data_IF_307822017777
#
_entry.id   IF_307822017777
#
_cell.length_a   1.000
_cell.length_b   1.000
_cell.length_c   1.000
_cell.angle_alpha   90.00
_cell.angle_beta   90.00
_cell.angle_gamma   90.00
#
_symmetry.space_group_name_H-M   'P 1'
#
loop_
_entity.id
_entity.type
_entity.pdbx_description
1 polymer ?
#
# COMPACT_ATOMS: atom_id res chain seq x y z
N UNK A 1 -5.07 7.88 10.77
CA UNK A 1 -3.96 6.79 10.11
C UNK A 1 -3.69 7.71 8.91
N UNK A 2 -2.30 8.68 8.87
CA UNK A 2 -2.11 9.76 7.84
C UNK A 2 -0.79 8.93 7.09
N UNK A 3 -0.62 9.11 5.79
CA UNK A 3 -0.04 8.26 4.74
C UNK A 3 1.11 8.94 4.76
N UNK A 4 2.34 8.95 4.04
CA UNK A 4 3.72 9.80 3.81
C UNK A 4 3.36 10.28 2.37
N UNK A 5 2.78 9.97 1.60
CA UNK A 5 2.03 11.07 0.77
C UNK A 5 0.44 11.74 0.64
N UNK A 6 0.54 11.33 1.52
CA UNK A 6 -1.22 12.47 1.90
C UNK A 6 -1.77 12.14 2.74
N UNK A 7 -3.40 12.48 2.89
CA UNK A 7 -4.27 12.53 3.78
C UNK A 7 -4.62 11.01 4.22
N UNK A 8 -4.36 9.96 3.20
CA UNK A 8 -5.05 8.85 3.20
C UNK A 8 -4.07 7.87 2.64
N UNK A 9 -4.25 6.37 2.63
CA UNK A 9 -3.85 5.34 2.23
C UNK A 9 -4.00 4.72 0.74
N UNK A 10 -5.12 5.31 0.77
CA UNK A 10 -5.81 5.49 -0.61
C UNK A 10 -5.42 6.30 -1.66
N UNK A 11 -5.04 7.59 -1.14
CA UNK A 11 -4.31 8.35 -1.90
C UNK A 11 -2.65 7.69 -2.22
N UNK A 12 -2.17 6.85 -1.75
CA UNK A 12 -0.91 6.87 -1.20
C UNK A 12 -1.33 5.06 -3.11
N UNK A 13 -2.04 4.77 -2.91
CA UNK A 13 -2.30 3.63 -3.37
C UNK A 13 -2.58 4.29 -5.04
N UNK A 14 -3.60 5.16 -4.98
CA UNK A 14 -3.78 6.56 -6.26
C UNK A 14 -2.68 6.39 -6.79
N UNK A 15 -1.59 6.93 -6.29
CA UNK A 15 -0.18 7.85 -6.48
C UNK A 15 0.55 7.09 -7.24
N UNK A 16 0.82 5.29 -6.26
CA UNK A 16 1.47 4.33 -6.79
C UNK A 16 1.34 3.83 -8.40
N UNK A 17 -0.06 3.79 -7.91
CA UNK A 17 -0.71 3.10 -9.54
C UNK A 17 -0.55 3.92 -10.45
N UNK A 18 -0.55 5.17 -10.28
CA UNK A 18 -0.46 6.48 -11.60
C UNK A 18 0.95 6.16 -12.29
N UNK A 19 2.13 6.10 -10.80
CA UNK A 19 3.36 6.18 -11.14
C UNK A 19 3.92 4.92 -12.54
N UNK A 20 3.44 4.12 -11.81
CA UNK A 20 3.12 2.85 -12.58
C UNK A 20 2.84 2.44 -13.58
N UNK A 21 1.67 2.93 -14.08
CA UNK A 21 1.13 3.37 -15.35
C UNK A 21 1.82 4.25 -16.16
N UNK A 22 2.38 5.23 -15.55
CA UNK A 22 3.13 6.19 -16.69
C UNK A 22 4.23 5.89 -17.14
N UNK A 23 5.07 4.65 -16.05
CA UNK A 23 6.75 4.32 -16.16
C UNK A 23 6.10 2.94 -17.25
N UNK A 24 4.75 2.38 -17.31
CA UNK A 24 4.89 1.65 -18.32
C UNK A 24 4.33 1.97 -19.59
N UNK A 25 4.29 3.37 -19.52
CA UNK A 25 3.88 4.06 -21.12
C UNK A 25 2.41 3.88 -21.24
N UNK A 26 1.20 3.37 -20.31
CA UNK A 26 0.13 2.87 -20.25
C UNK A 26 -0.94 3.97 -19.70
N UNK A 27 -0.24 4.96 -19.11
CA UNK A 27 -1.61 6.34 -18.56
C UNK A 27 -1.62 6.86 -19.43
N UNK A 28 -3.00 7.43 -19.77
CA UNK A 28 -3.50 8.14 -20.94
C UNK A 28 -4.81 8.85 -20.75
N UNK A 29 -4.53 10.12 -20.43
CA UNK A 29 -6.46 10.51 -19.89
C UNK A 29 -7.35 10.69 -21.10
N UNK A 30 -7.21 10.26 -22.15
CA UNK A 30 -8.06 9.62 -23.22
C UNK A 30 -8.72 7.98 -23.48
N UNK A 31 -8.07 7.19 -22.80
CA UNK A 31 -8.11 6.19 -22.35
C UNK A 31 -9.84 5.53 -22.62
N UNK A 32 -10.28 4.52 -22.85
CA UNK A 32 -10.96 3.94 -22.47
C UNK A 32 -10.98 3.26 -21.59
N UNK A 33 -9.95 2.70 -20.46
CA UNK A 33 -9.99 1.80 -19.56
C UNK A 33 -10.16 2.82 -18.43
N UNK A 34 -10.90 2.81 -17.13
CA UNK A 34 -10.93 3.00 -15.64
C UNK A 34 -10.57 2.40 -15.31
N UNK A 35 -9.30 2.52 -14.15
CA UNK A 35 -9.53 1.08 -13.21
C UNK A 35 -9.20 2.56 -11.67
N UNK A 36 -10.23 1.49 -11.07
CA UNK A 36 -11.01 2.05 -9.59
C UNK A 36 -10.36 1.02 -8.61
N UNK A 37 -9.61 1.58 -7.46
CA UNK A 37 -9.51 0.96 -6.17
C UNK A 37 -10.04 1.45 -5.16
N UNK A 38 -10.66 0.30 -4.33
CA UNK A 38 -10.71 1.00 -2.65
C UNK A 38 -10.11 -0.09 -1.80
N UNK A 39 -9.92 0.67 -0.89
CA UNK A 39 -8.92 -0.02 -0.11
C UNK A 39 -10.16 -0.90 1.01
N UNK A 40 -10.07 -2.21 1.35
CA UNK A 40 -10.04 -2.83 2.26
C UNK A 40 -9.85 -3.22 3.66
N UNK A 41 -8.71 -3.33 3.35
CA UNK A 41 -7.73 -3.47 4.82
C UNK A 41 -6.77 -2.36 5.07
N UNK A 42 -6.25 -2.57 6.00
CA UNK A 42 -5.00 -1.65 6.20
C UNK A 42 -4.73 -1.91 7.74
N UNK A 43 -4.08 -3.02 8.10
CA UNK A 43 -3.41 -3.36 9.56
C UNK A 43 -2.04 -3.33 9.26
N UNK A 44 -1.20 -2.52 10.34
CA UNK A 44 0.13 -2.28 10.20
C UNK A 44 0.32 -3.01 11.73
N UNK A 45 1.05 -3.97 12.12
CA UNK A 45 1.34 -4.11 13.69
C UNK A 45 3.09 -3.81 13.57
N UNK A 46 3.66 -2.80 14.03
CA UNK A 46 4.54 -2.27 14.52
C UNK A 46 5.37 -3.27 15.74
N UNK A 47 5.23 -4.59 16.13
CA UNK A 47 5.65 -5.23 17.01
C UNK A 47 7.23 -5.13 17.62
N UNK A 48 7.47 -5.16 18.85
CA UNK A 48 9.13 -5.04 19.44
C UNK A 48 10.48 -5.85 18.27
N UNK A 49 9.93 -7.03 18.56
CA UNK A 49 10.89 -7.77 17.66
C UNK A 49 10.52 -7.77 16.16
N UNK A 50 9.18 -8.11 15.68
CA UNK A 50 8.98 -8.12 14.36
C UNK A 50 8.44 -7.48 14.04
N UNK A 51 7.67 -6.41 12.87
CA UNK A 51 7.04 -5.85 12.25
C UNK A 51 6.24 -6.60 11.24
N UNK A 52 4.36 -6.27 11.23
CA UNK A 52 3.79 -7.00 10.03
C UNK A 52 3.10 -6.02 9.56
N UNK A 53 2.74 -5.80 7.83
CA UNK A 53 1.57 -5.55 7.69
C UNK A 53 0.24 -6.17 6.67
N UNK A 54 -0.86 -5.75 6.83
CA UNK A 54 -1.33 -6.78 5.55
C UNK A 54 -2.30 -5.46 5.18
N UNK A 55 -2.59 -5.67 3.90
CA UNK A 55 -2.82 -4.31 2.86
C UNK A 55 -4.02 -5.18 1.99
N UNK A 56 -5.09 -4.97 1.92
CA UNK A 56 -6.25 -5.57 1.01
C UNK A 56 -6.61 -4.43 0.15
N UNK A 57 -7.06 -4.33 -1.27
CA UNK A 57 -8.19 -3.65 -1.83
C UNK A 57 -8.73 -4.40 -3.23
N UNK A 58 -9.72 -4.17 -3.16
CA UNK A 58 -10.85 -4.20 -4.55
C UNK A 58 -10.51 -3.00 -5.55
N UNK A 59 -9.97 -4.17 -6.83
CA UNK A 59 -9.80 -3.33 -7.84
C UNK A 59 -10.99 -3.88 -9.05
N UNK A 60 -11.44 -2.61 -9.43
CA UNK A 60 -12.37 -2.68 -10.66
C UNK A 60 -11.84 -2.07 -11.93
N UNK A 61 -11.45 -2.61 -12.97
CA UNK A 61 -10.69 -2.50 -13.98
C UNK A 61 -12.39 -2.43 -14.78
N UNK A 62 -12.72 -1.02 -15.42
CA UNK A 62 -13.84 -1.01 -16.62
C UNK A 62 -13.34 -0.57 -18.04
N UNK A 63 -13.73 -1.19 -19.29
CA UNK A 63 -13.40 -0.43 -20.10
C UNK A 63 -15.12 0.01 -20.89
N UNK A 64 -15.06 1.23 -21.02
CA UNK A 64 -16.19 1.86 -22.07
C UNK A 64 -17.50 1.21 -20.86
N UNK A 65 -17.40 1.79 -19.71
CA UNK A 65 -18.57 1.62 -18.80
C UNK A 65 -18.72 0.23 -18.24
N UNK A 66 -18.20 -0.85 -19.19
CA UNK A 66 -18.38 -2.32 -18.62
C UNK A 66 -16.85 -3.06 -17.74
N UNK A 67 -17.62 -3.77 -16.94
CA UNK A 67 -16.36 -4.19 -15.55
C UNK A 67 -16.04 -5.67 -16.62
N UNK A 68 -14.40 -5.17 -17.06
CA UNK A 68 -13.79 -6.09 -17.14
C UNK A 68 -13.08 -7.06 -16.15
N UNK A 69 -12.88 -6.98 -15.29
CA UNK A 69 -12.02 -7.09 -14.12
C UNK A 69 -12.90 -6.73 -12.98
N UNK A 70 -12.27 -7.46 -11.83
CA UNK A 70 -13.54 -7.24 -10.58
C UNK A 70 -12.58 -8.26 -9.64
N UNK A 71 -11.66 -7.72 -8.64
CA UNK A 71 -10.64 -8.97 -7.67
C UNK A 71 -10.51 -8.13 -6.59
N UNK A 72 -10.38 -8.54 -5.39
CA UNK A 72 -9.63 -8.12 -4.62
C UNK A 72 -8.30 -8.84 -4.49
N UNK A 73 -7.42 -8.27 -4.09
CA UNK A 73 -5.64 -8.40 -4.06
C UNK A 73 -5.25 -7.81 -2.33
N UNK A 74 -4.61 -9.02 -2.28
CA UNK A 74 -4.17 -8.65 -0.42
C UNK A 74 -2.52 -8.97 -0.84
N UNK A 75 -2.14 -8.20 -0.19
CA UNK A 75 -0.41 -7.73 0.27
C UNK A 75 0.22 -8.09 1.80
N UNK A 76 0.74 -9.22 2.01
CA UNK A 76 1.25 -9.65 3.51
C UNK A 76 2.94 -9.04 3.41
N UNK A 77 3.34 -8.92 3.99
CA UNK A 77 4.76 -8.65 4.57
C UNK A 77 5.48 -7.96 5.97
N UNK A 78 6.20 -8.77 6.48
CA UNK A 78 6.91 -8.88 7.54
C UNK A 78 8.17 -8.69 7.51
N UNK A 79 9.03 -8.01 8.80
CA UNK A 79 10.01 -7.15 8.93
C UNK A 79 10.82 -7.29 10.27
N UNK A 80 12.18 -7.44 10.55
CA UNK A 80 12.61 -7.35 11.76
C UNK A 80 12.67 -5.89 12.10
N UNK A 81 12.06 -5.52 13.02
CA UNK A 81 11.68 -3.96 14.13
C UNK A 81 12.94 -3.94 14.30
N UNK A 82 13.40 -2.42 13.79
CA UNK A 82 14.26 -1.62 14.05
C UNK A 82 13.92 -0.80 15.39
N UNK A 83 12.87 -1.12 16.14
CA UNK A 83 12.30 -0.28 17.50
C UNK A 83 12.87 -1.33 18.69
N UNK A 84 12.68 -2.53 18.25
CA UNK A 84 14.02 -3.29 19.53
C UNK A 84 15.08 -2.66 19.42
N UNK A 85 15.86 -2.68 18.42
CA UNK A 85 17.13 -2.61 18.39
C UNK A 85 17.29 -0.73 18.94
N UNK A 86 16.55 -0.07 19.14
CA UNK A 86 16.44 1.42 19.45
C UNK A 86 16.63 1.59 20.61
N UNK A 87 15.88 0.45 21.27
CA UNK A 87 15.33 0.56 23.17
C UNK A 87 16.61 -0.66 23.61
N UNK A 88 17.44 -1.60 22.93
CA UNK A 88 18.20 -1.72 23.53
C UNK A 88 19.76 -1.90 23.23
N UNK A 89 20.11 -0.77 22.62
CA UNK A 89 20.95 -0.14 22.26
C UNK A 89 21.49 0.78 23.60
N UNK A 90 20.72 1.65 24.10
CA UNK A 90 20.77 2.56 25.57
C UNK A 90 21.00 1.73 26.86
N UNK A 91 19.92 0.43 27.19
CA UNK A 91 20.33 -0.61 27.82
C UNK A 91 21.26 -1.73 27.70
N UNK A 92 21.71 -1.81 26.93
CA UNK A 92 23.38 -2.61 26.72
C UNK A 92 24.82 -1.32 27.26
N UNK A 93 24.48 -0.59 27.22
CA UNK A 93 25.65 0.33 27.64
C UNK A 93 25.53 0.78 29.12
N UNK A 94 24.20 0.47 29.89
CA UNK A 94 23.99 0.65 31.20
C UNK A 94 24.18 -0.72 32.01
N UNK A 95 24.58 -1.76 31.62
CA UNK A 95 25.12 -2.77 32.37
C UNK A 95 27.18 -2.74 32.42
#
# INVERSE_FOLDING_TARGET
MKSPVGNSFGAYLADAMTRELQMAGKLSPQSDVEIKATLLENDIDVGIATGAARLSARFIVMRSGTVRYDQVKSAHTQWDSAFAAMIAVPKAREE
#
